data_IF_510908956596
#
_entry.id   IF_510908956596
#
_cell.length_a   1.000
_cell.length_b   1.000
_cell.length_c   1.000
_cell.angle_alpha   90.00
_cell.angle_beta   90.00
_cell.angle_gamma   90.00
#
_symmetry.space_group_name_H-M   'P 1'
#
loop_
_entity.id
_entity.type
_entity.pdbx_description
1 polymer ?
#
# COMPACT_ATOMS: atom_id res chain seq x y z
N UNK A 1 -24.67 33.44 -6.06
CA UNK A 1 -23.66 32.69 -6.59
C UNK A 1 -22.19 32.19 -5.22
N UNK A 2 -22.61 30.84 -4.83
CA UNK A 2 -21.55 29.92 -3.98
C UNK A 2 -20.50 29.40 -4.78
N UNK A 3 -19.15 30.19 -4.37
CA UNK A 3 -18.06 29.33 -4.92
C UNK A 3 -18.33 27.58 -4.50
N UNK A 4 -17.92 26.70 -5.14
CA UNK A 4 -17.98 25.31 -4.84
C UNK A 4 -16.65 25.58 -3.56
N UNK A 5 -16.96 24.73 -2.50
CA UNK A 5 -15.83 24.46 -1.74
C UNK A 5 -14.80 23.16 -2.42
N UNK A 6 -13.41 23.42 -2.03
CA UNK A 6 -12.26 22.52 -2.66
C UNK A 6 -13.04 21.07 -2.01
N UNK A 7 -12.82 20.33 -2.63
CA UNK A 7 -12.83 18.94 -2.85
C UNK A 7 -11.31 17.86 -1.81
N UNK A 8 -11.86 17.52 -0.45
CA UNK A 8 -10.98 16.30 -0.22
C UNK A 8 -9.90 15.63 -0.57
N UNK A 9 -8.72 15.45 -0.30
CA UNK A 9 -7.76 14.77 -1.00
C UNK A 9 -8.16 13.56 -1.27
N UNK A 10 -8.97 12.89 -0.07
CA UNK A 10 -9.85 11.08 -0.88
C UNK A 10 -10.88 11.49 -1.54
N UNK A 11 -11.15 12.69 -2.09
CA UNK A 11 -12.36 12.19 -3.32
C UNK A 11 -11.35 12.27 -4.66
N UNK A 12 -10.26 12.81 -4.85
CA UNK A 12 -9.89 12.81 -5.66
C UNK A 12 -9.38 11.69 -6.51
N UNK A 13 -8.70 10.62 -5.08
CA UNK A 13 -8.33 9.37 -5.90
C UNK A 13 -9.59 8.56 -6.29
N UNK A 14 -10.85 8.69 -5.49
CA UNK A 14 -11.89 7.98 -6.34
C UNK A 14 -12.71 8.44 -7.38
N UNK A 15 -12.44 10.08 -7.87
CA UNK A 15 -12.58 10.59 -9.26
C UNK A 15 -12.15 10.79 -10.25
N UNK A 16 -10.16 9.87 -10.14
CA UNK A 16 -10.16 10.06 -11.39
C UNK A 16 -10.12 8.15 -11.94
N UNK A 17 -10.85 7.30 -11.40
CA UNK A 17 -11.27 6.23 -11.75
C UNK A 17 -12.64 6.19 -12.09
N UNK A 18 -13.36 6.83 -12.77
CA UNK A 18 -14.58 6.81 -13.04
C UNK A 18 -14.86 6.93 -14.70
N UNK A 19 -13.94 7.77 -15.21
CA UNK A 19 -13.62 8.50 -16.35
C UNK A 19 -13.62 7.59 -17.95
N UNK A 20 -13.94 6.18 -17.51
CA UNK A 20 -14.25 5.45 -18.75
C UNK A 20 -15.11 4.93 -18.95
N UNK A 21 -16.40 5.09 -18.58
CA UNK A 21 -17.77 4.87 -18.56
C UNK A 21 -18.86 5.82 -19.44
N UNK A 22 -18.50 5.88 -20.87
CA UNK A 22 -19.07 6.59 -21.20
C UNK A 22 -19.21 5.81 -23.11
N UNK A 23 -20.79 4.94 -23.19
CA UNK A 23 -21.62 5.23 -24.02
C UNK A 23 -22.08 3.93 -24.30
N UNK A 24 -23.36 3.76 -23.68
CA UNK A 24 -24.49 2.82 -23.81
C UNK A 24 -25.58 3.36 -24.54
N UNK A 25 -25.69 2.81 -26.24
CA UNK A 25 -26.58 2.44 -26.31
C UNK A 25 -27.72 1.47 -26.56
N UNK A 26 -28.71 1.72 -26.36
CA UNK A 26 -29.95 0.52 -26.37
C UNK A 26 -29.62 -0.36 -26.90
N UNK A 27 -29.97 -1.55 -25.88
CA UNK A 27 -30.78 -2.92 -26.65
C UNK A 27 -32.34 -2.93 -27.47
N UNK A 28 -32.48 -3.74 -28.30
CA UNK A 28 -32.85 -5.24 -27.50
C UNK A 28 -32.46 -6.18 -28.68
N UNK A 29 -32.34 -7.61 -28.26
CA UNK A 29 -33.32 -8.70 -28.06
C UNK A 29 -32.65 -9.73 -27.54
N UNK A 30 -33.89 -10.88 -26.76
CA UNK A 30 -33.74 -11.65 -26.01
C UNK A 30 -33.42 -13.11 -26.90
N UNK A 31 -32.12 -13.79 -25.79
CA UNK A 31 -32.07 -14.87 -26.78
C UNK A 31 -30.56 -15.79 -26.13
N UNK A 32 -30.69 -16.81 -25.23
CA UNK A 32 -30.67 -17.80 -24.57
C UNK A 32 -29.13 -17.71 -23.95
N UNK A 33 -29.57 -18.00 -22.61
CA UNK A 33 -28.46 -17.93 -21.76
C UNK A 33 -26.87 -18.81 -21.79
N UNK A 34 -26.41 -18.30 -22.75
CA UNK A 34 -24.91 -19.33 -22.63
C UNK A 34 -24.09 -18.60 -21.44
N UNK A 35 -23.93 -20.08 -20.93
CA UNK A 35 -22.99 -20.38 -19.99
C UNK A 35 -21.97 -19.29 -19.99
N UNK A 36 -21.84 -18.16 -18.94
CA UNK A 36 -20.45 -17.71 -19.43
C UNK A 36 -18.97 -18.70 -19.21
N UNK A 37 -18.20 -18.75 -20.18
CA UNK A 37 -17.01 -19.41 -19.68
C UNK A 37 -16.10 -18.87 -18.51
N UNK A 38 -16.08 -19.89 -17.70
CA UNK A 38 -15.69 -19.72 -16.45
C UNK A 38 -13.87 -18.99 -15.82
N UNK A 39 -14.13 -18.01 -15.44
CA UNK A 39 -12.45 -17.36 -15.20
C UNK A 39 -11.89 -18.26 -14.10
N UNK A 40 -10.83 -18.67 -14.95
CA UNK A 40 -9.62 -19.52 -14.31
C UNK A 40 -8.76 -18.57 -13.34
N UNK A 41 -8.70 -19.12 -12.02
CA UNK A 41 -7.46 -18.58 -11.01
C UNK A 41 -6.02 -18.82 -11.83
N UNK A 42 -5.10 -18.35 -11.44
CA UNK A 42 -4.02 -18.71 -12.00
C UNK A 42 -3.00 -18.69 -10.51
N UNK A 43 -2.22 -19.63 -10.43
CA UNK A 43 -1.32 -19.36 -9.52
C UNK A 43 -0.13 -18.47 -9.79
N UNK A 44 0.20 -18.36 -10.64
CA UNK A 44 1.29 -17.34 -11.00
C UNK A 44 0.82 -16.34 -12.50
N UNK A 45 2.05 -14.81 -12.47
CA UNK A 45 1.84 -14.25 -13.63
C UNK A 45 3.60 -13.76 -14.11
N UNK A 46 3.95 -13.83 -15.17
CA UNK A 46 4.93 -13.57 -15.90
C UNK A 46 4.76 -11.80 -16.15
N UNK A 47 5.51 -11.15 -15.70
CA UNK A 47 5.48 -9.60 -15.86
C UNK A 47 6.14 -9.83 -17.46
N UNK A 48 5.54 -8.87 -18.84
CA UNK A 48 5.89 -9.16 -19.94
C UNK A 48 6.93 -7.83 -19.68
N UNK A 49 7.72 -8.55 -20.63
CA UNK A 49 9.53 -7.83 -20.42
C UNK A 49 10.20 -7.72 -19.28
N UNK A 50 10.10 -8.45 -18.50
CA UNK A 50 10.53 -8.25 -17.14
C UNK A 50 10.74 -9.93 -16.62
N UNK A 51 11.70 -10.77 -16.81
CA UNK A 51 12.03 -12.11 -16.62
C UNK A 51 11.46 -12.40 -15.38
N UNK A 52 10.44 -11.62 -14.69
CA UNK A 52 10.00 -11.85 -13.14
C UNK A 52 8.66 -11.98 -13.17
N UNK A 53 8.09 -12.74 -11.72
CA UNK A 53 6.79 -13.71 -11.63
C UNK A 53 6.51 -13.29 -10.64
N UNK A 54 5.38 -12.85 -10.63
CA UNK A 54 4.46 -12.68 -9.83
C UNK A 54 3.07 -13.76 -9.16
N UNK A 55 3.13 -14.12 -7.91
CA UNK A 55 2.30 -14.76 -7.10
C UNK A 55 0.74 -14.10 -6.23
N UNK A 56 -0.02 -14.98 -6.07
CA UNK A 56 -1.44 -14.14 -5.75
C UNK A 56 -0.88 -15.02 -4.33
N UNK A 57 -1.89 -14.18 -3.54
CA UNK A 57 -2.00 -14.51 -1.79
C UNK A 57 -3.08 -16.33 -2.30
N UNK A 58 -2.24 -17.16 -1.89
CA UNK A 58 -2.83 -18.63 -1.45
C UNK A 58 -2.98 -18.70 -0.01
N UNK A 59 -4.15 -19.34 0.05
CA UNK A 59 -4.64 -20.38 1.58
C UNK A 59 -4.47 -21.89 1.04
N UNK A 60 -3.45 -22.48 1.65
CA UNK A 60 -3.65 -23.85 1.71
C UNK A 60 -4.38 -24.21 2.36
N UNK A 61 -4.95 -25.24 2.70
CA UNK A 61 -6.38 -26.10 2.66
C UNK A 61 -5.62 -26.32 4.14
N UNK A 62 -4.37 -26.70 4.52
CA UNK A 62 -3.69 -27.17 6.02
C UNK A 62 -2.66 -25.84 6.49
N UNK A 63 -2.85 -24.67 7.15
CA UNK A 63 -1.77 -23.96 7.51
C UNK A 63 -1.25 -22.83 6.80
N UNK A 64 -0.23 -22.25 6.79
CA UNK A 64 -0.85 -20.59 7.30
C UNK A 64 -0.61 -20.06 5.79
N UNK A 65 -1.48 -18.60 5.72
CA UNK A 65 -2.46 -17.99 4.55
C UNK A 65 -0.83 -17.58 3.89
N UNK A 66 -0.12 -17.84 2.69
CA UNK A 66 1.18 -17.46 2.25
C UNK A 66 0.43 -15.92 1.55
N UNK A 67 0.88 -14.65 2.17
CA UNK A 67 0.97 -13.54 1.94
C UNK A 67 1.09 -13.40 0.09
N UNK A 68 0.27 -13.10 -0.69
CA UNK A 68 0.88 -13.02 -2.09
C UNK A 68 1.67 -11.74 -2.31
N UNK A 69 2.40 -11.65 -3.20
CA UNK A 69 3.51 -10.72 -4.43
C UNK A 69 3.31 -9.42 -3.65
N UNK A 70 4.07 -8.25 -3.84
CA UNK A 70 4.09 -6.85 -3.73
C UNK A 70 4.50 -6.65 -5.38
N UNK A 71 3.72 -5.53 -5.37
CA UNK A 71 3.83 -5.22 -6.87
C UNK A 71 4.14 -3.16 -7.03
N UNK A 72 4.81 -2.97 -7.98
CA UNK A 72 4.87 -1.40 -8.22
C UNK A 72 3.30 -1.72 -10.07
N UNK A 73 2.74 -0.73 -9.79
CA UNK A 73 1.53 -0.42 -10.97
C UNK A 73 1.84 0.69 -11.07
N UNK A 74 1.89 1.04 -12.61
CA UNK A 74 1.52 2.05 -13.65
C UNK A 74 0.46 2.98 -12.94
N UNK A 75 1.06 4.44 -12.67
CA UNK A 75 -0.18 5.49 -12.16
C UNK A 75 -0.82 6.21 -13.07
N UNK A 76 -2.16 6.02 -12.78
CA UNK A 76 -2.86 7.02 -14.06
C UNK A 76 -1.97 8.82 -14.51
N UNK A 77 -1.70 8.86 -13.33
CA UNK A 77 -0.65 10.11 -14.04
C UNK A 77 0.82 9.93 -13.60
N UNK A 78 1.21 10.45 -15.08
CA UNK A 78 2.61 9.71 -15.28
C UNK A 78 3.81 10.76 -14.42
N UNK A 79 3.38 11.39 -13.43
CA UNK A 79 3.99 12.80 -12.73
C UNK A 79 4.04 11.99 -11.01
N UNK A 80 3.35 10.86 -11.25
CA UNK A 80 3.26 10.34 -9.43
C UNK A 80 3.94 8.90 -9.38
N UNK A 81 4.81 8.93 -8.62
CA UNK A 81 5.23 7.48 -8.14
C UNK A 81 4.29 6.31 -8.86
N UNK A 82 4.76 5.38 -9.03
CA UNK A 82 4.48 3.92 -8.72
C UNK A 82 3.16 3.49 -7.63
N UNK A 83 2.36 3.44 -7.54
CA UNK A 83 1.28 2.94 -6.88
C UNK A 83 2.01 1.40 -6.37
N UNK A 84 1.88 1.17 -5.06
CA UNK A 84 2.42 -0.21 -4.47
C UNK A 84 1.28 -0.59 -4.06
N UNK A 85 0.94 -2.31 -4.28
CA UNK A 85 -0.14 -2.80 -4.42
C UNK A 85 0.46 -4.36 -3.62
N UNK A 86 -0.66 -5.19 -2.66
CA UNK A 86 -0.55 -6.50 -2.77
C UNK A 86 -1.45 -7.36 -3.68
N UNK A 87 -0.66 -8.26 -4.03
CA UNK A 87 -1.42 -9.40 -4.90
C UNK A 87 -2.55 -9.97 -4.31
N UNK A 88 -3.87 -10.27 -4.12
CA UNK A 88 -4.49 -11.38 -3.65
C UNK A 88 -5.14 -12.54 -4.44
N UNK A 89 -5.05 -12.11 -5.63
CA UNK A 89 -5.68 -13.17 -6.73
C UNK A 89 -5.41 -12.57 -8.08
N UNK A 90 -5.06 -14.16 -9.06
CA UNK A 90 -4.54 -13.83 -10.46
C UNK A 90 -5.90 -14.40 -11.25
N UNK A 91 -6.70 -14.20 -11.85
CA UNK A 91 -7.30 -14.42 -12.67
C UNK A 91 -7.10 -14.18 -14.69
N UNK A 92 -7.29 -15.44 -14.71
CA UNK A 92 -7.32 -15.20 -16.38
C UNK A 92 -9.10 -15.29 -17.38
N UNK A 93 -8.85 -14.47 -18.27
CA UNK A 93 -10.08 -14.45 -19.18
C UNK A 93 -10.12 -15.09 -20.21
N UNK A 94 -11.24 -15.73 -20.64
CA UNK A 94 -11.77 -16.57 -21.95
C UNK A 94 -10.51 -16.41 -22.88
N UNK A 95 -9.96 -15.03 -22.84
CA UNK A 95 -9.10 -14.28 -24.30
C UNK A 95 -7.89 -14.29 -23.87
N UNK A 96 -7.33 -14.94 -22.61
CA UNK A 96 -5.52 -15.26 -22.29
C UNK A 96 -5.61 -13.63 -21.41
N UNK A 97 -6.02 -12.48 -21.65
CA UNK A 97 -5.82 -11.61 -20.43
C UNK A 97 -5.96 -11.96 -18.99
N UNK A 98 -4.69 -11.36 -18.38
CA UNK A 98 -4.88 -11.60 -16.79
C UNK A 98 -5.24 -10.19 -16.32
N UNK A 99 -6.00 -10.92 -15.55
CA UNK A 99 -6.29 -9.95 -13.72
C UNK A 99 -5.69 -10.26 -12.76
N UNK A 100 -5.44 -8.79 -12.38
CA UNK A 100 -5.20 -9.29 -10.90
C UNK A 100 -6.20 -8.31 -9.90
N UNK A 101 -6.64 -9.31 -8.49
CA UNK A 101 -7.00 -8.18 -7.79
C UNK A 101 -6.31 -8.38 -6.74
N UNK A 102 -6.16 -7.13 -5.96
CA UNK A 102 -5.02 -6.29 -5.68
C UNK A 102 -5.74 -5.75 -4.03
N UNK A 103 -5.11 -5.60 -2.96
CA UNK A 103 -5.03 -4.52 -1.82
C UNK A 103 -4.01 -3.57 -1.85
N UNK A 104 -4.52 -2.26 -1.89
CA UNK A 104 -3.57 -0.83 -2.05
C UNK A 104 -2.62 -0.83 -0.65
N UNK A 105 -1.38 -0.33 -0.89
CA UNK A 105 -0.93 0.72 -0.30
C UNK A 105 -0.95 2.10 -0.70
N UNK A 106 -0.69 2.60 0.62
CA UNK A 106 -1.07 3.76 0.63
C UNK A 106 0.08 4.97 1.13
N UNK A 107 0.53 5.41 0.46
CA UNK A 107 1.60 6.72 0.89
C UNK A 107 1.28 7.34 1.93
N UNK A 108 2.18 8.07 2.75
CA UNK A 108 1.58 8.79 3.64
C UNK A 108 1.62 10.37 2.71
N UNK A 109 1.37 10.70 1.83
CA UNK A 109 1.15 11.39 1.50
C UNK A 109 0.09 11.45 1.06
N UNK A 110 -0.67 10.36 0.50
CA UNK A 110 -1.73 9.57 0.09
C UNK A 110 -2.94 10.23 1.41
N UNK A 111 -2.78 9.78 2.06
CA UNK A 111 -3.41 9.63 3.02
C UNK A 111 -3.96 10.99 3.59
N UNK A 112 -5.83 11.27 4.06
CA UNK A 112 -6.10 11.84 4.82
C UNK A 112 -5.92 13.34 5.79
N UNK A 113 -4.65 12.53 6.40
CA UNK A 113 -3.82 13.22 7.15
C UNK A 113 -2.35 13.84 6.93
N UNK A 114 -1.98 13.96 5.48
CA UNK A 114 -0.77 13.45 5.01
C UNK A 114 0.59 13.38 5.52
N UNK A 115 1.73 13.92 4.83
CA UNK A 115 2.85 13.27 5.76
C UNK A 115 3.17 13.97 7.04
N UNK A 116 3.98 13.46 8.10
CA UNK A 116 4.05 13.82 8.92
C UNK A 116 5.62 13.70 8.81
N UNK A 117 6.18 14.36 10.37
CA UNK A 117 7.86 14.18 10.48
C UNK A 117 8.16 12.95 11.03
N UNK A 118 7.48 12.14 11.81
CA UNK A 118 8.04 10.64 11.87
C UNK A 118 7.47 9.44 10.80
N UNK A 119 6.98 9.85 9.20
CA UNK A 119 6.71 8.78 8.61
C UNK A 119 7.92 8.77 7.98
N UNK A 120 8.24 7.48 7.86
CA UNK A 120 9.40 6.97 6.80
C UNK A 120 9.28 7.92 5.54
N UNK A 121 10.46 7.69 4.98
CA UNK A 121 10.78 7.87 3.39
C UNK A 121 9.86 6.82 2.76
N UNK A 122 10.15 5.71 2.88
CA UNK A 122 9.48 4.09 2.66
C UNK A 122 8.47 3.94 3.13
N UNK A 123 7.94 4.72 3.93
CA UNK A 123 6.69 4.24 4.71
C UNK A 123 5.55 3.88 3.62
N UNK A 124 4.49 2.62 3.79
CA UNK A 124 3.50 2.69 3.69
C UNK A 124 2.38 2.03 4.23
N UNK A 125 1.06 2.29 4.34
CA UNK A 125 -0.12 1.92 5.14
C UNK A 125 -0.90 1.02 4.17
N UNK A 126 -1.10 -0.29 4.70
CA UNK A 126 -1.72 -1.09 4.50
C UNK A 126 -3.38 -0.73 4.30
N UNK A 127 -4.30 -0.36 2.87
CA UNK A 127 -5.70 -0.31 3.28
C UNK A 127 -6.51 -0.96 3.49
N UNK A 128 -7.72 -0.74 3.37
CA UNK A 128 -9.17 -2.06 3.59
C UNK A 128 -9.47 -1.66 1.99
N UNK A 129 -8.53 -0.62 1.18
CA UNK A 129 -9.07 -0.63 -0.53
C UNK A 129 -8.55 -1.49 -1.01
N UNK A 130 -9.75 -2.49 -1.65
CA UNK A 130 -9.29 -3.91 -2.53
C UNK A 130 -10.13 -3.30 -4.11
N UNK A 131 -9.00 -3.93 -5.20
CA UNK A 131 -9.53 -3.33 -6.78
C UNK A 131 -9.38 -4.35 -7.93
N UNK A 132 -9.72 -4.56 -8.57
CA UNK A 132 -9.12 -5.44 -9.87
C UNK A 132 -8.61 -5.05 -10.73
N UNK A 133 -7.09 -5.14 -10.86
CA UNK A 133 -6.59 -3.89 -12.07
C UNK A 133 -6.11 -4.55 -13.29
N UNK A 134 -5.77 -5.21 -14.53
CA UNK A 134 -4.90 -5.53 -15.41
C UNK A 134 -3.59 -5.64 -15.47
N UNK A 135 -3.18 -6.87 -15.53
CA UNK A 135 -2.00 -7.28 -15.01
C UNK A 135 -0.89 -6.83 -15.58
N UNK A 136 -1.17 -6.20 -17.30
CA UNK A 136 -0.69 -4.96 -17.71
C UNK A 136 -0.17 -3.83 -16.93
N UNK A 137 -0.83 -3.55 -16.20
CA UNK A 137 -0.21 -2.27 -15.43
C UNK A 137 1.05 -2.40 -14.56
N UNK A 138 1.40 -3.64 -14.33
CA UNK A 138 2.31 -3.92 -13.33
C UNK A 138 3.58 -3.98 -14.22
N UNK A 139 4.02 -3.30 -13.57
CA UNK A 139 5.61 -2.52 -13.85
C UNK A 139 6.85 -3.42 -13.35
N UNK A 140 6.77 -3.73 -12.04
CA UNK A 140 7.49 -4.50 -11.36
C UNK A 140 7.18 -5.39 -10.05
N UNK A 141 8.47 -5.86 -9.55
CA UNK A 141 8.11 -6.41 -8.08
C UNK A 141 8.60 -5.88 -7.07
N UNK A 142 7.93 -5.78 -5.58
CA UNK A 142 8.56 -4.90 -4.30
C UNK A 142 8.37 -5.27 -3.24
N UNK A 143 8.80 -5.31 -2.49
CA UNK A 143 9.24 -6.17 -0.66
C UNK A 143 8.46 -5.03 -0.11
N UNK A 144 7.40 -5.40 0.82
CA UNK A 144 7.10 -4.26 1.76
C UNK A 144 7.40 -5.31 3.32
N UNK A 145 8.35 -5.10 3.44
CA UNK A 145 8.73 -5.29 5.12
C UNK A 145 7.70 -4.81 5.89
N UNK A 146 7.93 -5.60 7.42
CA UNK A 146 7.33 -5.50 8.35
C UNK A 146 8.58 -4.59 8.89
N UNK A 147 8.31 -2.94 10.20
CA UNK A 147 9.47 -2.79 10.70
C UNK A 147 10.09 -3.16 11.26
N UNK A 148 9.95 -4.51 11.93
CA UNK A 148 11.15 -4.98 12.64
C UNK A 148 11.76 -5.48 11.61
N UNK A 149 11.72 -5.97 10.58
CA UNK A 149 12.41 -6.68 9.50
C UNK A 149 13.13 -5.17 8.92
N UNK A 150 12.73 -4.56 8.42
CA UNK A 150 12.99 -2.91 7.95
C UNK A 150 14.34 -2.73 8.26
N UNK A 151 13.82 -2.62 9.51
CA UNK A 151 14.82 -1.83 10.73
C UNK A 151 16.26 -2.71 10.96
N UNK A 152 15.89 -3.89 10.29
CA UNK A 152 17.32 -4.85 10.49
C UNK A 152 18.00 -4.86 9.22
N UNK A 153 17.80 -4.32 7.64
CA UNK A 153 18.58 -4.51 6.69
C UNK A 153 19.65 -3.25 6.68
N UNK A 154 20.42 -3.85 5.98
CA UNK A 154 22.04 -3.55 6.17
C UNK A 154 22.29 -2.42 5.04
N UNK A 155 21.72 -2.32 4.11
CA UNK A 155 21.01 -1.50 3.09
C UNK A 155 19.22 -1.70 2.56
N UNK A 156 19.25 -0.52 2.31
CA UNK A 156 17.94 -0.31 1.28
C UNK A 156 17.41 -0.10 0.14
N UNK A 157 17.30 -0.80 -0.73
CA UNK A 157 17.01 -1.25 -2.00
C UNK A 157 15.76 0.19 -2.40
N UNK A 158 15.68 0.33 -3.35
CA UNK A 158 14.82 1.28 -4.29
C UNK A 158 13.05 0.26 -4.29
N UNK A 159 13.23 -0.68 -4.23
CA UNK A 159 12.12 -1.77 -4.15
C UNK A 159 11.97 -2.04 -2.99
N UNK A 160 12.46 -1.66 -1.48
CA UNK A 160 12.38 -1.86 -0.23
C UNK A 160 11.72 -0.77 0.43
N UNK A 161 10.06 -1.46 0.92
CA UNK A 161 9.57 -0.57 1.89
C UNK A 161 8.78 -1.10 2.99
N UNK A 162 8.29 -0.73 4.06
CA UNK A 162 8.04 -1.19 5.22
C UNK A 162 6.36 -0.25 5.26
N UNK A 163 5.72 -1.41 6.60
CA UNK A 163 4.56 -0.95 6.72
C UNK A 163 4.34 -1.37 8.61
N UNK A 164 3.79 -0.35 8.85
CA UNK A 164 3.19 -0.80 10.52
C UNK A 164 1.93 -0.81 10.89
N UNK A 165 0.84 0.32 9.58
CA UNK A 165 -0.04 0.68 9.98
C UNK A 165 -1.06 -0.07 9.26
N UNK A 166 -2.12 -0.60 9.64
CA UNK A 166 -3.07 -0.46 8.27
C UNK A 166 -4.12 0.85 8.12
N UNK A 167 -4.46 0.84 7.32
CA UNK A 167 -5.41 2.18 6.98
C UNK A 167 -6.27 1.72 6.21
N UNK A 168 -7.38 2.69 6.91
CA UNK A 168 -9.03 3.11 6.53
C UNK A 168 -9.16 3.86 5.63
N UNK A 169 -9.40 3.47 4.23
CA UNK A 169 -9.21 4.32 3.12
C UNK A 169 -10.45 5.20 2.57
N UNK A 170 -11.69 4.95 3.41
CA UNK A 170 -12.81 5.80 3.81
C UNK A 170 -12.98 6.78 4.80
N UNK A 171 -12.35 6.18 5.91
CA UNK A 171 -13.05 7.09 7.34
C UNK A 171 -11.59 7.79 7.22
N UNK A 172 -10.12 7.75 6.68
CA UNK A 172 -8.66 7.87 7.32
C UNK A 172 -8.36 7.64 8.54
N UNK A 173 -8.72 6.33 9.13
CA UNK A 173 -8.13 6.07 10.58
C UNK A 173 -6.91 5.10 9.98
N UNK A 174 -6.96 4.75 11.26
CA UNK A 174 -5.31 4.11 11.34
C UNK A 174 -5.18 3.14 12.75
N UNK A 175 -4.93 1.87 12.46
CA UNK A 175 -4.59 0.40 13.08
C UNK A 175 -3.03 0.26 13.13
N UNK A 176 -2.66 -0.01 14.13
CA UNK A 176 -3.09 0.53 15.48
C UNK A 176 -3.37 1.83 15.64
N UNK A 177 -4.45 2.45 16.56
CA UNK A 177 -4.42 4.14 16.54
C UNK A 177 -3.45 4.45 17.74
N UNK A 178 -2.37 4.10 18.48
CA UNK A 178 -1.58 4.49 19.17
C UNK A 178 -0.28 3.81 18.83
N UNK A 179 0.51 4.13 18.66
CA UNK A 179 2.15 4.21 18.77
C UNK A 179 3.18 4.50 19.64
N UNK A 180 4.10 3.80 20.35
CA UNK A 180 4.86 4.12 21.15
C UNK A 180 5.72 5.53 20.80
N UNK A 181 5.33 6.80 20.69
CA UNK A 181 6.42 7.68 20.39
C UNK A 181 8.05 7.87 21.25
N UNK A 182 8.82 7.49 20.64
CA UNK A 182 10.83 7.87 21.58
C UNK A 182 10.58 9.43 21.45
N UNK A 183 10.75 10.17 22.10
CA UNK A 183 11.17 11.24 22.47
C UNK A 183 12.79 11.27 22.34
N UNK A 184 13.43 11.40 21.53
CA UNK A 184 14.96 11.60 21.95
C UNK A 184 14.63 12.62 22.84
N UNK A 185 15.26 12.16 23.99
CA UNK A 185 15.80 13.07 25.27
C UNK A 185 16.65 14.43 24.71
N UNK A 186 16.46 15.82 24.57
CA UNK A 186 17.71 16.57 23.77
C UNK A 186 18.92 16.29 24.42
N UNK A 187 19.80 16.63 23.63
CA UNK A 187 21.01 16.49 24.16
C UNK A 187 21.77 17.40 25.27
N UNK A 188 20.92 18.66 25.84
CA UNK A 188 20.77 19.02 27.10
C UNK A 188 19.82 18.39 27.65
N UNK A 189 19.17 17.75 27.86
CA UNK A 189 18.18 17.12 29.31
C UNK A 189 19.62 15.71 29.16
N UNK A 190 20.21 15.00 28.32
CA UNK A 190 20.82 13.92 28.61
C UNK A 190 22.21 14.97 29.64
N UNK A 191 22.99 15.79 29.35
CA UNK A 191 23.79 16.70 29.21
C UNK A 191 23.35 17.20 31.25
N UNK A 192 22.55 17.65 31.33
CA UNK A 192 21.97 18.23 32.61
C UNK A 192 21.75 16.59 33.74
N UNK A 193 21.33 15.71 32.91
CA UNK A 193 21.23 14.38 33.80
C UNK A 193 22.56 13.85 34.28
N UNK A 194 23.42 13.99 33.36
CA UNK A 194 24.94 13.90 33.54
C UNK A 194 25.18 14.52 34.74
N UNK A 195 24.89 16.05 34.53
CA UNK A 195 25.49 17.13 35.38
C UNK A 195 25.22 16.88 37.00
N UNK A 196 23.92 16.31 36.84
CA UNK A 196 22.78 16.65 38.09
C UNK A 196 23.46 15.36 38.88
N UNK A 197 23.97 13.84 38.12
CA UNK A 197 24.10 12.76 38.98
C UNK A 197 25.90 13.54 39.36
N UNK A 198 26.50 14.04 38.84
CA UNK A 198 28.41 14.07 39.10
C UNK A 198 28.30 15.64 40.29
N UNK A 199 27.03 16.30 40.34
CA UNK A 199 26.59 17.08 41.65
C UNK A 199 26.51 16.15 43.08
N UNK A 200 25.59 15.67 42.48
CA UNK A 200 24.52 14.63 43.35
C UNK A 200 26.35 14.14 43.95
N UNK A 201 27.20 13.22 43.11
CA UNK A 201 28.17 12.69 43.57
C UNK A 201 29.56 13.60 44.27
N UNK A 202 29.56 14.67 44.08
CA UNK A 202 30.40 15.71 44.37
C UNK A 202 29.66 15.82 45.88
N UNK A 203 28.82 16.22 46.05
CA UNK A 203 27.58 16.51 47.53
C UNK A 203 27.80 15.06 48.55
N UNK A 204 28.27 14.18 48.10
CA UNK A 204 28.18 12.37 48.85
C UNK A 204 29.99 12.38 48.99
N UNK A 205 30.51 13.29 48.58
CA UNK A 205 32.18 12.92 48.71
C UNK A 205 32.90 14.31 49.79
N UNK A 206 32.06 15.02 50.61
CA UNK A 206 32.39 15.85 51.75
C UNK A 206 31.16 15.23 52.98
#
# INVERSE_FOLDING_TARGET
RSNPLPLSPSETVASIFVQERGRSRSCPNRGMAKTKPGKKELDSYTIKGANKVVRGTSTPFVSPKVVGDCVLMRPSDAEKPPYVARVERIEADHRGSARVRVRWYYRPEESAGGRRQFHGAKELFLSDHYDVQSARTIEGTCVVHSFKSYTKLEDVGPEDYFCRFEYKAATGGFTPDRVAVYRPLSPLFILLSSMDFYINLLMLLD
#
